data_IF_728636891986
#
_entry.id   IF_728636891986
#
_cell.length_a   1.000
_cell.length_b   1.000
_cell.length_c   1.000
_cell.angle_alpha   90.00
_cell.angle_beta   90.00
_cell.angle_gamma   90.00
#
_symmetry.space_group_name_H-M   'P 1'
#
loop_
_entity.id
_entity.type
_entity.pdbx_description
1 polymer ?
#
# COMPACT_ATOMS: atom_id res chain seq x y z
N UNK A 1 -24.02 -3.54 -7.98
CA UNK A 1 -23.72 -4.22 -6.80
C UNK A 1 -22.09 -4.27 -7.30
N UNK A 2 -21.78 -4.33 -5.30
CA UNK A 2 -19.72 -3.65 -5.46
C UNK A 2 -19.91 -4.89 -4.83
N UNK A 3 -19.11 -5.93 -5.59
CA UNK A 3 -18.75 -6.92 -4.80
C UNK A 3 -17.04 -6.36 -3.80
N UNK A 4 -18.02 -6.83 -2.04
CA UNK A 4 -16.52 -6.09 -1.22
C UNK A 4 -14.99 -7.01 -1.52
N UNK A 5 -13.86 -6.81 -1.57
CA UNK A 5 -12.75 -7.05 -2.21
C UNK A 5 -12.25 -7.29 -0.62
N UNK A 6 -11.74 -8.70 -0.05
CA UNK A 6 -11.32 -8.88 0.98
C UNK A 6 -9.67 -8.12 0.66
N UNK A 7 -9.78 -7.64 1.89
CA UNK A 7 -8.21 -6.63 1.86
C UNK A 7 -7.08 -7.38 2.67
N UNK A 8 -6.04 -7.42 1.87
CA UNK A 8 -4.71 -7.88 2.11
C UNK A 8 -3.52 -6.91 2.38
N UNK A 9 -2.57 -6.77 3.16
CA UNK A 9 -1.47 -6.28 3.19
C UNK A 9 -0.07 -7.44 3.62
N UNK A 10 0.50 -6.93 3.11
CA UNK A 10 1.87 -8.06 2.54
C UNK A 10 2.82 -7.63 3.70
N UNK A 11 3.56 -8.38 4.54
CA UNK A 11 4.29 -8.46 5.23
C UNK A 11 5.87 -6.90 5.36
N UNK A 12 6.05 -7.30 3.62
CA UNK A 12 6.70 -6.05 3.26
C UNK A 12 6.19 -4.71 3.90
N UNK A 13 4.76 -4.68 3.56
CA UNK A 13 4.07 -3.25 3.96
C UNK A 13 4.22 -2.70 5.35
N UNK A 14 3.72 -3.88 6.37
CA UNK A 14 3.76 -4.10 7.81
C UNK A 14 5.59 -3.19 7.75
N UNK A 15 6.53 -4.14 7.96
CA UNK A 15 7.97 -3.70 7.87
C UNK A 15 7.81 -2.43 7.58
N UNK A 16 7.97 -2.00 6.42
CA UNK A 16 7.40 -0.27 5.62
C UNK A 16 6.83 0.57 6.71
N UNK A 17 5.98 0.22 7.45
CA UNK A 17 4.94 0.96 8.61
C UNK A 17 5.85 1.37 9.28
N UNK A 18 6.64 0.08 9.77
CA UNK A 18 6.86 0.24 11.34
C UNK A 18 8.55 1.17 11.29
N UNK A 19 9.15 0.68 10.10
CA UNK A 19 10.50 1.24 9.54
C UNK A 19 10.20 2.96 9.79
N UNK A 20 9.31 3.56 8.34
CA UNK A 20 8.67 4.63 9.01
C UNK A 20 8.21 5.18 10.06
N UNK A 21 7.45 4.66 10.89
CA UNK A 21 6.95 5.15 12.17
C UNK A 21 8.35 5.26 13.03
N UNK A 22 8.90 4.44 13.69
CA UNK A 22 10.64 4.11 13.87
C UNK A 22 11.18 5.51 13.70
N UNK A 23 11.31 5.73 12.20
CA UNK A 23 12.15 7.06 11.87
C UNK A 23 11.58 8.20 12.00
N UNK A 24 10.10 8.42 11.92
CA UNK A 24 9.38 9.63 12.76
C UNK A 24 9.30 10.04 14.21
N UNK A 25 9.59 9.12 15.12
CA UNK A 25 9.53 8.78 15.78
C UNK A 25 11.21 9.04 16.76
N UNK A 26 12.16 8.84 16.46
CA UNK A 26 13.80 9.23 16.62
C UNK A 26 13.50 10.67 16.05
N UNK A 27 13.11 11.00 14.80
CA UNK A 27 13.59 12.23 14.69
C UNK A 27 12.61 13.44 15.06
N UNK A 28 11.11 12.82 15.32
CA UNK A 28 9.96 14.39 14.98
C UNK A 28 9.26 13.71 16.65
N UNK A 29 9.98 12.59 17.42
CA UNK A 29 9.06 12.38 18.89
C UNK A 29 7.58 11.20 18.50
N UNK A 30 7.58 10.71 19.82
CA UNK A 30 6.67 9.32 19.71
C UNK A 30 5.27 10.07 18.94
N UNK A 31 4.59 11.13 19.05
CA UNK A 31 3.38 11.23 18.54
C UNK A 31 3.63 11.05 16.82
N UNK A 32 4.50 11.64 16.33
CA UNK A 32 4.77 11.47 15.35
C UNK A 32 5.16 10.40 14.42
N UNK A 33 5.29 9.27 15.09
CA UNK A 33 5.86 7.97 14.62
C UNK A 33 4.18 7.18 14.85
N UNK A 34 3.21 7.44 15.91
CA UNK A 34 2.09 7.04 15.75
C UNK A 34 1.46 7.57 15.14
N UNK A 35 1.28 8.98 14.31
CA UNK A 35 0.96 9.58 13.33
C UNK A 35 1.05 8.81 11.77
N UNK A 36 2.10 9.01 11.91
CA UNK A 36 2.81 8.30 10.11
C UNK A 36 1.51 6.72 10.18
N UNK A 37 1.76 5.64 11.40
CA UNK A 37 1.21 4.75 11.20
C UNK A 37 -1.11 4.88 11.49
N UNK A 38 -1.24 5.74 11.92
CA UNK A 38 -2.34 6.26 11.68
C UNK A 38 -2.38 6.60 10.35
N UNK A 39 -2.31 7.40 9.84
CA UNK A 39 -2.19 8.22 8.67
C UNK A 39 -2.19 6.89 7.20
N UNK A 40 -1.71 6.20 7.25
CA UNK A 40 -0.94 5.11 6.75
C UNK A 40 -2.05 3.77 6.21
N UNK A 41 -2.93 3.61 7.61
CA UNK A 41 -3.65 2.51 7.98
C UNK A 41 -4.98 3.33 7.89
N UNK A 42 -5.13 4.79 7.77
CA UNK A 42 -6.51 5.19 7.18
C UNK A 42 -6.44 5.47 5.52
N UNK A 43 -5.27 5.66 5.15
CA UNK A 43 -5.41 5.33 3.56
C UNK A 43 -5.57 4.44 3.09
N UNK A 44 -5.01 3.19 3.79
CA UNK A 44 -5.62 1.70 3.10
C UNK A 44 -6.97 1.17 3.66
N UNK A 45 -7.45 1.63 4.47
CA UNK A 45 -8.93 1.30 4.68
C UNK A 45 -9.80 2.20 4.01
N UNK A 46 -9.42 3.62 3.39
CA UNK A 46 -10.20 4.32 2.33
C UNK A 46 -9.86 3.20 1.07
N UNK A 47 -8.92 3.15 0.70
CA UNK A 47 -8.70 2.23 -0.38
C UNK A 47 -9.51 0.72 -0.80
N UNK A 48 -9.62 0.38 0.48
CA UNK A 48 -10.62 -0.99 0.46
C UNK A 48 -11.99 -1.06 0.63
N UNK A 49 -12.00 0.42 1.08
CA UNK A 49 -13.34 1.03 0.50
C UNK A 49 -13.98 1.10 -0.69
N UNK A 50 -13.04 1.94 -1.48
CA UNK A 50 -13.25 1.86 -3.02
C UNK A 50 -11.76 1.97 -3.92
N UNK A 51 -12.10 0.70 -3.76
CA UNK A 51 -10.37 0.13 -4.69
C UNK A 51 -10.15 0.68 -6.27
N UNK A 52 -11.48 1.19 -6.67
CA UNK A 52 -10.83 0.99 -7.77
C UNK A 52 -11.05 2.69 -8.31
N UNK A 53 -11.50 3.50 -7.37
CA UNK A 53 -11.45 4.92 -7.43
C UNK A 53 -10.19 5.79 -7.72
N UNK A 54 -8.74 4.87 -7.51
CA UNK A 54 -7.49 5.27 -7.29
C UNK A 54 -6.77 5.59 -8.73
N UNK A 55 -5.79 5.95 -9.04
CA UNK A 55 -4.86 6.31 -10.08
C UNK A 55 -4.39 4.95 -10.17
N UNK A 56 -3.95 4.64 -11.32
CA UNK A 56 -3.33 3.21 -11.66
C UNK A 56 -1.53 3.99 -12.06
N UNK A 57 -0.73 3.49 -11.69
CA UNK A 57 0.77 3.41 -11.53
C UNK A 57 0.97 3.99 -13.47
N UNK A 58 2.06 4.51 -13.71
CA UNK A 58 2.50 4.96 -15.11
C UNK A 58 2.91 3.21 -15.28
N UNK A 59 2.55 3.08 -16.86
CA UNK A 59 3.03 1.56 -17.13
C UNK A 59 2.29 0.13 -16.49
N UNK A 60 1.96 0.18 -15.55
CA UNK A 60 1.15 -0.59 -14.76
C UNK A 60 -0.08 -1.32 -15.53
N UNK A 61 -0.53 -2.20 -15.22
CA UNK A 61 -1.46 -2.96 -15.63
C UNK A 61 -3.10 -2.37 -14.80
N UNK A 62 -4.34 -2.68 -15.55
CA UNK A 62 -5.40 -1.57 -15.15
C UNK A 62 -5.95 -2.88 -13.60
N UNK A 63 -5.31 -3.35 -13.20
CA UNK A 63 -5.59 -3.95 -11.39
C UNK A 63 -4.69 -3.67 -10.64
N UNK A 64 -3.57 -2.93 -10.82
CA UNK A 64 -2.49 -1.81 -10.15
C UNK A 64 -3.44 -0.60 -9.77
N UNK A 65 -3.00 -0.52 -8.93
CA UNK A 65 -3.72 1.40 -8.57
C UNK A 65 -2.53 1.66 -7.13
N UNK A 66 -2.47 2.62 -6.94
CA UNK A 66 -2.22 3.75 -5.80
C UNK A 66 -2.75 4.80 -5.34
N UNK A 67 -2.61 5.06 -4.03
CA UNK A 67 -3.16 5.91 -2.93
C UNK A 67 -1.97 6.95 -2.34
N UNK A 68 -2.35 8.25 -2.51
CA UNK A 68 -1.25 9.21 -1.91
C UNK A 68 -1.75 9.68 -0.26
N UNK A 69 -0.86 9.19 0.44
CA UNK A 69 -1.02 9.46 1.90
C UNK A 69 0.11 10.34 2.30
N UNK A 70 0.06 11.79 2.13
CA UNK A 70 1.75 12.19 2.12
C UNK A 70 2.24 12.43 3.35
N UNK A 71 3.23 11.90 3.35
CA UNK A 71 4.53 12.01 2.20
C UNK A 71 4.78 10.66 1.77
N UNK A 72 4.14 9.96 1.95
CA UNK A 72 4.03 8.24 1.39
C UNK A 72 2.77 8.36 0.24
N UNK A 73 3.68 7.08 -1.10
CA UNK A 73 2.35 6.81 -1.70
C UNK A 73 2.62 5.13 -1.65
N UNK A 74 1.05 4.31 -1.21
CA UNK A 74 1.14 2.87 -1.39
C UNK A 74 0.14 2.33 -2.31
N UNK A 75 0.89 1.37 -2.74
CA UNK A 75 0.69 0.69 -4.14
C UNK A 75 -0.34 -0.61 -3.74
N UNK A 76 -1.13 -0.98 -4.47
CA UNK A 76 -1.99 -2.14 -4.11
C UNK A 76 -1.90 -2.90 -5.69
N UNK A 77 -2.65 -4.11 -5.61
CA UNK A 77 -3.01 -4.83 -6.57
C UNK A 77 -4.32 -5.60 -6.57
N UNK A 78 -5.62 -5.16 -7.52
CA UNK A 78 -6.56 -6.34 -7.07
C UNK A 78 -6.76 -7.57 -7.95
N UNK A 79 -6.95 -8.27 -7.40
CA UNK A 79 -7.17 -9.57 -7.88
C UNK A 79 -8.77 -9.91 -8.42
N UNK A 80 -9.37 -9.64 -9.24
CA UNK A 80 -10.83 -9.39 -9.23
C UNK A 80 -10.96 -11.10 -9.49
N UNK A 81 -10.22 -12.32 -9.94
CA UNK A 81 -10.84 -13.61 -10.09
C UNK A 81 -10.47 -14.30 -8.40
N UNK A 82 -10.06 -13.36 -7.35
CA UNK A 82 -10.22 -14.04 -6.16
C UNK A 82 -10.88 -13.27 -5.19
N UNK A 83 -11.07 -12.06 -5.85
CA UNK A 83 -12.28 -11.05 -4.69
C UNK A 83 -11.31 -10.37 -3.91
N UNK A 84 -9.83 -10.22 -4.23
CA UNK A 84 -9.04 -9.25 -3.12
C UNK A 84 -8.70 -8.49 -3.69
N UNK A 85 -7.97 -7.77 -2.64
CA UNK A 85 -6.72 -6.56 -3.27
C UNK A 85 -5.97 -6.77 -2.42
N UNK A 86 -3.88 -6.90 -2.75
CA UNK A 86 -3.36 -6.89 -1.72
C UNK A 86 -2.52 -5.32 -1.71
N UNK A 87 -2.11 -4.44 -0.98
CA UNK A 87 -1.15 -3.80 -0.44
C UNK A 87 0.11 -4.48 -0.57
N UNK A 88 0.92 -4.05 -1.10
CA UNK A 88 2.20 -4.95 -1.48
C UNK A 88 3.45 -3.75 -1.34
N UNK A 89 3.47 -2.39 -1.51
CA UNK A 89 4.46 -1.43 -1.28
C UNK A 89 4.30 -0.10 -1.10
N UNK A 90 4.68 0.41 -0.08
CA UNK A 90 5.16 2.05 0.31
C UNK A 90 6.48 2.72 -0.02
N UNK A 91 5.88 3.83 -0.37
CA UNK A 91 7.21 4.40 -0.90
C UNK A 91 7.10 6.19 -0.69
N UNK A 92 8.09 6.62 0.26
CA UNK A 92 8.30 8.08 0.18
C UNK A 92 8.09 8.79 -1.03
N UNK A 93 7.57 9.98 -1.50
CA UNK A 93 7.24 10.56 -2.66
C UNK A 93 8.23 11.32 -3.30
N UNK A 94 9.48 11.54 -2.64
CA UNK A 94 10.93 11.42 -2.88
C UNK A 94 11.61 10.36 -4.20
N UNK A 95 11.46 9.17 -3.62
CA UNK A 95 11.74 7.80 -4.46
C UNK A 95 11.45 8.15 -6.00
N UNK A 96 12.47 7.59 -6.53
CA UNK A 96 12.31 6.94 -8.08
C UNK A 96 11.30 6.35 -8.58
N UNK A 97 10.47 6.84 -9.69
CA UNK A 97 9.17 5.99 -9.91
C UNK A 97 9.72 4.39 -10.32
N UNK A 98 9.06 3.29 -9.98
CA UNK A 98 9.07 2.03 -10.36
C UNK A 98 8.63 1.69 -11.89
N UNK A 99 9.64 1.01 -12.45
CA UNK A 99 8.76 -0.23 -13.83
C UNK A 99 7.91 -1.04 -13.58
N UNK A 100 7.26 -1.17 -14.29
CA UNK A 100 5.90 -2.45 -14.32
C UNK A 100 6.56 -3.99 -13.91
N UNK A 101 7.38 -3.59 -14.52
CA UNK A 101 8.35 -5.04 -13.80
C UNK A 101 8.62 -5.38 -12.45
N UNK A 102 9.47 -4.44 -11.97
CA UNK A 102 9.30 -4.50 -10.23
C UNK A 102 8.24 -4.12 -9.98
N UNK A 103 7.07 -3.68 -9.82
CA UNK A 103 5.62 -4.07 -9.51
C UNK A 103 5.09 -5.34 -9.46
N UNK A 104 5.18 -5.86 -10.47
CA UNK A 104 4.75 -7.41 -10.54
C UNK A 104 5.49 -8.20 -9.87
N UNK A 105 6.69 -8.13 -9.65
CA UNK A 105 7.70 -9.00 -8.79
C UNK A 105 7.60 -8.68 -7.29
N UNK A 106 7.30 -7.15 -6.85
CA UNK A 106 6.98 -7.11 -5.27
C UNK A 106 5.47 -8.12 -5.19
N UNK A 107 4.30 -7.48 -5.96
CA UNK A 107 3.43 -7.42 -6.03
C UNK A 107 3.58 -9.39 -5.68
N UNK A 108 3.81 -10.06 -6.63
CA UNK A 108 3.48 -11.41 -6.31
C UNK A 108 4.08 -11.80 -5.27
N UNK A 109 5.29 -11.45 -4.76
CA UNK A 109 5.92 -11.90 -3.37
C UNK A 109 5.32 -11.60 -2.44
N UNK A 110 4.51 -9.99 -2.48
CA UNK A 110 3.25 -9.80 -1.18
C UNK A 110 2.36 -10.90 -1.60
N UNK A 111 1.43 -11.24 -2.31
CA UNK A 111 0.71 -12.16 -2.42
C UNK A 111 1.32 -13.62 -1.54
N UNK A 112 2.19 -14.02 -1.50
CA UNK A 112 2.52 -15.22 -0.92
C UNK A 112 2.59 -14.84 0.54
N UNK A 113 2.72 -13.92 1.06
CA UNK A 113 3.22 -13.52 2.85
C UNK A 113 2.61 -12.48 2.68
N UNK A 114 0.86 -12.37 3.29
CA UNK A 114 0.22 -11.23 3.65
C UNK A 114 -0.95 -11.83 4.65
N UNK A 115 -1.24 -10.85 5.20
CA UNK A 115 -2.40 -10.92 6.10
C UNK A 115 -3.56 -10.28 6.08
N UNK A 116 -4.87 -10.55 6.70
CA UNK A 116 -5.76 -9.46 6.14
C UNK A 116 -5.98 -8.37 6.79
N UNK A 117 -6.39 -7.52 6.39
CA UNK A 117 -6.54 -6.32 6.95
C UNK A 117 -7.24 -5.53 7.93
#
# INVERSE_FOLDING_TARGET
>A
MASSLTAYISRSVFDQIDQESEYYEETKGDIAGKEVRMYIHAAMKKAARDPWAYAVPPHCPQNYRRIVAKPFVIFYRINEKKQELTFYLIRGGSQKPLTAAAHRRIAVAGEKDRTEL
#
